data_IF_213677257834
#
_entry.id   IF_213677257834
#
_cell.length_a   1.000
_cell.length_b   1.000
_cell.length_c   1.000
_cell.angle_alpha   90.00
_cell.angle_beta   90.00
_cell.angle_gamma   90.00
#
_symmetry.space_group_name_H-M   'P 1'
#
loop_
_entity.id
_entity.type
_entity.pdbx_description
1 polymer ?
#
# COMPACT_ATOMS: atom_id res chain seq x y z
N UNK A 1 -26.51 -51.68 15.07
CA UNK A 1 -24.88 -51.27 14.18
C UNK A 1 -24.74 -50.76 12.98
N UNK A 2 -25.29 -51.96 11.93
CA UNK A 2 -25.13 -51.54 10.94
C UNK A 2 -25.81 -50.46 10.32
N UNK A 3 -27.21 -50.07 11.01
CA UNK A 3 -27.88 -48.91 10.46
C UNK A 3 -26.72 -47.19 10.02
N UNK A 4 -26.04 -47.39 12.26
CA UNK A 4 -25.32 -45.99 12.32
C UNK A 4 -25.00 -46.11 11.30
N UNK A 5 -23.93 -47.03 11.12
CA UNK A 5 -22.28 -46.97 10.05
C UNK A 5 -23.21 -46.54 8.90
N UNK A 6 -24.48 -47.14 8.12
CA UNK A 6 -24.86 -46.70 6.77
C UNK A 6 -25.05 -44.96 7.06
N UNK A 7 -25.83 -44.57 8.03
CA UNK A 7 -26.07 -43.19 8.06
C UNK A 7 -24.48 -42.36 8.10
N UNK A 8 -23.54 -42.79 9.31
CA UNK A 8 -21.78 -42.14 9.31
C UNK A 8 -21.54 -41.90 7.77
N UNK A 9 -21.94 -43.08 7.20
CA UNK A 9 -21.14 -42.98 5.99
C UNK A 9 -21.58 -42.33 5.23
N UNK A 10 -23.11 -42.04 4.70
CA UNK A 10 -23.98 -41.28 4.19
C UNK A 10 -23.19 -39.80 4.53
N UNK A 11 -23.41 -39.42 6.06
CA UNK A 11 -22.77 -38.03 6.19
C UNK A 11 -21.80 -37.44 5.94
N UNK A 12 -20.93 -38.57 5.64
CA UNK A 12 -19.54 -38.48 5.85
C UNK A 12 -19.32 -37.99 3.92
N UNK A 13 -19.92 -38.98 3.43
CA UNK A 13 -20.19 -38.37 1.95
C UNK A 13 -20.52 -36.91 1.41
N UNK A 14 -21.84 -36.59 2.15
CA UNK A 14 -22.44 -35.31 1.84
C UNK A 14 -21.15 -34.44 2.48
N UNK A 15 -20.45 -34.58 3.81
CA UNK A 15 -19.53 -33.34 4.33
C UNK A 15 -18.43 -33.60 3.21
N UNK A 16 -18.03 -34.30 2.37
CA UNK A 16 -16.84 -34.72 1.43
C UNK A 16 -17.24 -33.84 0.05
N UNK A 17 -18.52 -34.19 -0.47
CA UNK A 17 -18.91 -33.45 -1.59
C UNK A 17 -18.98 -32.47 -1.29
N UNK A 18 -19.39 -31.28 -0.21
CA UNK A 18 -20.17 -30.20 0.05
C UNK A 18 -18.41 -29.26 0.27
N UNK A 19 -17.62 -30.45 1.04
CA UNK A 19 -16.53 -29.92 0.71
C UNK A 19 -15.89 -29.21 -0.57
N UNK A 20 -15.91 -30.40 -1.25
CA UNK A 20 -15.22 -30.73 -3.14
C UNK A 20 -15.76 -29.59 -3.77
N UNK A 21 -17.00 -29.61 -3.37
CA UNK A 21 -18.46 -28.21 -4.15
C UNK A 21 -17.76 -26.67 -3.64
N UNK A 22 -17.36 -26.78 -2.38
CA UNK A 22 -17.39 -25.39 -1.69
C UNK A 22 -15.78 -25.23 -2.60
N UNK A 23 -14.74 -25.84 -2.28
CA UNK A 23 -13.43 -25.60 -3.19
C UNK A 23 -13.83 -25.69 -4.62
N UNK A 24 -14.29 -26.05 -5.66
CA UNK A 24 -15.36 -26.10 -6.49
C UNK A 24 -15.47 -24.72 -7.00
N UNK A 25 -16.38 -24.36 -6.34
CA UNK A 25 -16.86 -23.06 -6.51
C UNK A 25 -15.58 -22.01 -6.06
N UNK A 26 -15.00 -21.81 -4.95
CA UNK A 26 -13.99 -20.72 -4.71
C UNK A 26 -12.93 -20.75 -5.43
N UNK A 27 -12.61 -22.08 -6.38
CA UNK A 27 -11.98 -21.85 -7.33
C UNK A 27 -12.42 -21.17 -8.39
N UNK A 28 -13.69 -21.66 -9.36
CA UNK A 28 -14.39 -21.00 -10.21
C UNK A 28 -14.18 -19.22 -9.33
N UNK A 29 -14.76 -18.67 -8.92
CA UNK A 29 -14.73 -17.20 -8.86
C UNK A 29 -13.36 -16.83 -8.91
N UNK A 30 -12.19 -17.54 -8.13
CA UNK A 30 -10.67 -16.94 -8.35
C UNK A 30 -10.32 -17.13 -9.51
N UNK A 31 -10.66 -18.25 -10.50
CA UNK A 31 -10.40 -18.32 -11.88
C UNK A 31 -10.96 -16.84 -12.62
N UNK A 32 -11.75 -16.65 -12.50
CA UNK A 32 -12.86 -15.37 -13.15
C UNK A 32 -12.40 -14.06 -12.90
N UNK A 33 -11.49 -14.31 -11.11
CA UNK A 33 -10.73 -12.87 -11.63
C UNK A 33 -9.41 -12.49 -11.87
N UNK A 34 -9.02 -13.35 -12.14
CA UNK A 34 -7.53 -13.75 -13.37
C UNK A 34 -7.92 -12.65 -14.20
N UNK A 35 -6.63 -11.96 -14.87
CA UNK A 35 -6.54 -11.59 -15.52
C UNK A 35 -5.62 -12.23 -16.92
N UNK A 36 -6.65 -11.54 -18.13
CA UNK A 36 -5.75 -12.09 -19.56
C UNK A 36 -4.89 -11.56 -19.89
N UNK A 37 -3.59 -12.11 -19.56
CA UNK A 37 -2.48 -11.37 -20.21
C UNK A 37 -2.24 -11.30 -21.58
N UNK A 38 -2.75 -12.45 -22.35
CA UNK A 38 -2.67 -12.66 -23.85
C UNK A 38 -3.63 -12.26 -24.21
N UNK A 39 -3.86 -10.69 -24.40
CA UNK A 39 -5.04 -9.92 -25.22
C UNK A 39 -4.78 -8.36 -25.35
N UNK A 40 -5.46 -8.33 -26.77
CA UNK A 40 -5.34 -7.22 -26.93
C UNK A 40 -6.56 -5.93 -26.90
N UNK A 41 -6.35 -4.87 -26.27
CA UNK A 41 -7.36 -3.70 -25.67
C UNK A 41 -7.12 -2.36 -26.41
N UNK A 42 -8.30 -1.64 -26.53
CA UNK A 42 -8.16 -0.72 -26.78
C UNK A 42 -8.52 0.07 -25.95
N UNK A 43 -7.86 1.36 -25.38
CA UNK A 43 -8.12 1.82 -23.89
C UNK A 43 -7.97 3.48 -24.48
N UNK A 44 -9.42 4.43 -24.25
CA UNK A 44 -9.21 5.65 -24.39
C UNK A 44 -7.89 6.54 -23.17
N UNK A 45 -7.30 7.10 -23.78
CA UNK A 45 -6.35 7.81 -23.03
C UNK A 45 -4.75 7.32 -23.75
N UNK A 46 -4.33 6.61 -24.52
CA UNK A 46 -3.10 5.95 -24.69
C UNK A 46 -2.87 6.91 -26.31
N UNK A 47 -1.67 7.39 -26.50
CA UNK A 47 -1.31 8.23 -27.41
C UNK A 47 -1.32 7.70 -28.51
N UNK A 48 -0.19 6.30 -27.79
CA UNK A 48 0.33 5.46 -28.81
C UNK A 48 0.39 3.79 -28.57
N UNK A 49 0.65 3.18 -29.36
CA UNK A 49 0.45 1.22 -28.53
C UNK A 49 1.52 1.21 -27.29
N UNK A 50 1.08 0.31 -26.79
CA UNK A 50 2.09 0.29 -25.53
C UNK A 50 1.56 -1.26 -25.56
N UNK A 51 2.76 -1.89 -25.09
CA UNK A 51 3.39 -3.76 -24.74
C UNK A 51 3.36 -3.79 -23.69
N UNK A 52 2.74 -4.94 -23.16
CA UNK A 52 3.26 -5.46 -21.80
C UNK A 52 3.55 -6.67 -21.93
N UNK A 53 5.21 -7.35 -21.68
CA UNK A 53 5.28 -8.51 -21.29
C UNK A 53 5.71 -8.87 -20.53
N UNK A 54 4.58 -10.19 -20.11
CA UNK A 54 5.26 -10.44 -18.38
C UNK A 54 6.73 -11.62 -18.93
N UNK A 55 7.48 -11.46 -17.85
CA UNK A 55 8.65 -12.78 -18.33
C UNK A 55 8.36 -14.40 -16.95
N UNK A 56 9.27 -14.76 -16.39
CA UNK A 56 8.54 -15.85 -16.16
C UNK A 56 8.26 -15.81 -14.96
N UNK A 57 8.97 -14.44 -14.09
CA UNK A 57 8.52 -14.36 -12.83
C UNK A 57 7.38 -13.47 -12.47
N UNK A 58 6.49 -13.27 -13.81
CA UNK A 58 5.47 -12.24 -13.95
C UNK A 58 5.61 -10.76 -13.87
N UNK A 59 6.57 -10.30 -14.41
CA UNK A 59 7.30 -9.12 -13.83
C UNK A 59 6.54 -9.05 -15.00
N UNK A 60 6.09 -7.37 -15.38
CA UNK A 60 5.34 -6.80 -16.50
C UNK A 60 7.12 -5.63 -16.77
N UNK A 61 7.24 -6.27 -18.47
CA UNK A 61 7.90 -5.17 -19.13
C UNK A 61 6.87 -4.86 -20.11
N UNK A 62 7.48 -3.14 -20.00
CA UNK A 62 6.53 -2.12 -20.55
C UNK A 62 7.30 -1.19 -21.74
N UNK A 63 6.98 -1.41 -22.57
CA UNK A 63 7.41 -0.90 -24.03
C UNK A 63 6.77 0.04 -24.50
N UNK A 64 6.59 1.40 -24.55
CA UNK A 64 6.25 2.46 -25.35
C UNK A 64 6.91 3.39 -26.03
N UNK A 65 6.43 4.40 -26.52
CA UNK A 65 6.92 5.12 -27.33
C UNK A 65 7.21 6.90 -26.38
N UNK A 66 6.65 7.10 -25.79
CA UNK A 66 6.72 8.10 -24.53
C UNK A 66 6.16 7.80 -23.37
N UNK A 67 6.17 8.85 -22.20
CA UNK A 67 6.05 8.80 -20.84
C UNK A 67 5.29 8.40 -20.53
N UNK A 68 4.17 9.46 -20.82
CA UNK A 68 2.85 9.15 -20.37
C UNK A 68 2.13 7.95 -20.88
N UNK A 69 1.96 6.88 -21.78
CA UNK A 69 2.06 5.79 -22.37
C UNK A 69 2.15 4.75 -21.00
N UNK A 70 3.68 5.59 -21.19
CA UNK A 70 4.18 4.00 -20.20
C UNK A 70 3.78 3.72 -18.58
N UNK A 71 3.46 5.05 -18.14
CA UNK A 71 2.62 5.37 -16.84
C UNK A 71 1.46 4.85 -17.05
N UNK A 72 0.43 4.79 -18.22
CA UNK A 72 -0.91 4.26 -18.27
C UNK A 72 -0.74 3.23 -18.29
N UNK A 73 0.31 2.27 -19.16
CA UNK A 73 -0.06 0.72 -18.97
C UNK A 73 0.57 0.23 -17.63
N UNK A 74 1.49 0.85 -17.07
CA UNK A 74 1.74 0.90 -15.02
C UNK A 74 0.42 0.88 -14.69
N UNK A 75 0.11 1.49 -14.56
CA UNK A 75 -1.59 1.96 -13.82
C UNK A 75 -2.33 0.57 -14.08
N UNK A 76 -2.52 0.27 -15.31
CA UNK A 76 -3.43 -0.32 -16.25
C UNK A 76 -2.89 -2.15 -15.45
N UNK A 77 -1.97 -2.21 -16.05
CA UNK A 77 -0.82 -3.21 -15.00
C UNK A 77 -1.25 -3.70 -13.61
N UNK A 78 -0.81 -2.41 -12.79
CA UNK A 78 -0.48 -2.76 -11.83
C UNK A 78 -2.19 -2.64 -10.54
N UNK A 79 -3.24 -2.67 -11.41
CA UNK A 79 -4.34 -2.67 -11.27
C UNK A 79 -4.92 -4.22 -11.48
N UNK A 80 -4.30 -4.30 -12.75
CA UNK A 80 -4.56 -5.87 -12.75
C UNK A 80 -4.18 -6.97 -11.81
N UNK A 81 -2.89 -6.49 -11.07
CA UNK A 81 -1.90 -7.40 -10.41
C UNK A 81 -2.34 -7.24 -8.76
N UNK A 82 -2.78 -5.93 -7.96
CA UNK A 82 -2.97 -5.71 -6.92
C UNK A 82 -3.95 -4.92 -6.89
N UNK A 83 -4.97 -5.07 -7.46
CA UNK A 83 -6.45 -3.99 -7.18
C UNK A 83 -7.10 -4.09 -5.69
N UNK A 84 -7.26 -5.50 -5.06
CA UNK A 84 -7.27 -5.15 -3.54
C UNK A 84 -6.49 -4.60 -2.87
N UNK A 85 -5.25 -4.92 -2.76
CA UNK A 85 -4.58 -3.98 -2.31
C UNK A 85 -4.37 -2.69 -2.18
N UNK A 86 -4.45 -2.03 -3.86
CA UNK A 86 -4.95 -0.47 -4.02
C UNK A 86 -5.93 -0.39 -3.40
N UNK A 87 -7.07 -1.20 -3.11
CA UNK A 87 -8.28 -0.18 -2.47
C UNK A 87 -8.06 -0.41 -1.10
N UNK A 88 -7.58 -1.36 -0.90
CA UNK A 88 -7.40 -1.45 0.84
C UNK A 88 -6.60 -0.20 1.68
N UNK A 89 -5.46 0.15 0.83
CA UNK A 89 -4.32 1.14 1.04
C UNK A 89 -4.90 2.52 1.26
N UNK A 90 -6.17 2.48 0.01
CA UNK A 90 -6.66 3.61 -0.03
C UNK A 90 -7.96 3.78 1.08
N UNK A 91 -8.75 2.94 1.36
CA UNK A 91 -9.32 2.82 2.17
C UNK A 91 -8.95 2.92 3.37
N UNK A 92 -7.84 2.38 4.04
CA UNK A 92 -7.09 3.01 5.30
C UNK A 92 -6.84 4.15 4.94
N UNK A 93 -6.51 4.99 4.07
CA UNK A 93 -5.60 6.28 4.23
C UNK A 93 -7.23 7.43 4.32
N UNK A 94 -8.21 6.96 3.69
CA UNK A 94 -9.37 8.15 3.96
C UNK A 94 -10.17 7.28 5.22
N UNK A 95 -9.36 6.57 5.82
CA UNK A 95 -10.11 6.00 7.48
C UNK A 95 -11.50 5.64 7.07
N UNK A 96 -11.94 4.69 6.27
CA UNK A 96 -12.76 4.24 5.67
C UNK A 96 -12.46 2.21 6.04
N UNK A 97 -11.93 1.90 6.62
CA UNK A 97 -11.57 0.34 6.20
C UNK A 97 -13.19 -0.29 7.05
N UNK A 98 -13.36 0.29 7.99
CA UNK A 98 -14.65 0.39 8.81
C UNK A 98 -16.33 0.05 8.04
N UNK A 99 -15.87 0.29 7.07
CA UNK A 99 -17.32 0.62 6.13
C UNK A 99 -17.22 -1.14 5.54
N UNK A 100 -16.32 -2.19 5.41
CA UNK A 100 -16.08 -3.53 5.16
C UNK A 100 -15.74 -4.30 6.20
N UNK A 101 -15.26 -3.61 7.15
CA UNK A 101 -14.83 -4.65 8.63
C UNK A 101 -15.13 -4.25 9.73
N UNK A 102 -16.19 -3.09 9.53
CA UNK A 102 -17.20 -2.82 10.62
C UNK A 102 -16.19 -2.60 11.78
N UNK A 103 -16.62 -2.38 13.26
CA UNK A 103 -15.97 -2.47 14.31
C UNK A 103 -14.40 -2.46 14.67
N UNK A 104 -14.20 -3.71 14.07
CA UNK A 104 -12.63 -4.45 14.37
C UNK A 104 -11.85 -2.93 13.95
N UNK A 105 -12.20 -2.30 12.75
CA UNK A 105 -11.42 -1.56 12.33
C UNK A 105 -11.57 -0.18 12.45
N UNK A 106 -12.16 0.39 13.26
CA UNK A 106 -12.64 2.01 13.40
C UNK A 106 -12.20 2.77 14.23
N UNK A 107 -10.93 2.11 15.00
CA UNK A 107 -10.05 2.54 15.98
C UNK A 107 -9.20 3.20 14.93
N UNK A 108 -8.51 2.39 13.88
CA UNK A 108 -7.39 2.59 12.85
C UNK A 108 -8.24 3.84 11.56
N UNK A 109 -9.42 3.78 11.66
CA UNK A 109 -10.10 5.02 10.66
C UNK A 109 -10.09 6.05 11.74
N UNK A 110 -10.05 6.03 12.99
CA UNK A 110 -10.33 7.71 14.10
C UNK A 110 -9.07 7.94 13.83
N UNK A 111 -8.20 7.04 13.85
CA UNK A 111 -6.61 7.48 13.70
C UNK A 111 -6.21 8.37 12.71
N UNK A 112 -6.11 7.35 11.52
CA UNK A 112 -6.19 7.75 10.07
C UNK A 112 -6.86 9.00 9.87
N UNK A 113 -7.73 9.54 10.25
CA UNK A 113 -8.83 10.51 10.22
C UNK A 113 -7.90 11.40 11.17
N UNK A 114 -8.05 11.47 12.30
CA UNK A 114 -7.23 12.62 12.54
C UNK A 114 -5.55 12.81 12.62
N UNK A 115 -5.02 12.37 11.42
CA UNK A 115 -3.80 12.77 10.85
C UNK A 115 -4.51 13.52 9.09
N UNK A 116 -5.95 13.52 8.87
CA UNK A 116 -6.40 13.94 7.70
C UNK A 116 -5.28 13.70 6.83
N UNK A 117 -4.69 12.44 6.40
CA UNK A 117 -4.11 12.33 5.02
C UNK A 117 -4.33 12.50 3.98
N UNK A 118 -5.79 12.08 3.95
CA UNK A 118 -6.32 12.29 2.45
C UNK A 118 -6.59 13.74 1.73
N UNK A 119 -6.78 14.42 3.11
CA UNK A 119 -7.30 15.94 2.49
C UNK A 119 -5.88 16.09 2.01
N UNK A 120 -4.75 15.89 3.20
CA UNK A 120 -3.69 16.53 3.13
C UNK A 120 -3.16 16.12 1.54
N UNK A 121 -3.08 14.80 0.78
CA UNK A 121 -2.74 14.44 -0.54
C UNK A 121 -4.02 15.36 -1.68
N UNK A 122 -5.13 14.99 -1.69
CA UNK A 122 -5.74 16.28 -2.20
C UNK A 122 -5.39 17.31 -2.44
N UNK A 123 -4.96 17.79 -1.47
CA UNK A 123 -4.39 19.95 -1.82
C UNK A 123 -2.74 19.52 -1.80
N UNK A 124 -2.30 17.57 -1.66
CA UNK A 124 -0.68 17.95 -2.22
C UNK A 124 -0.78 18.11 -3.63
N UNK A 125 -2.01 17.55 -4.30
CA UNK A 125 -1.89 17.66 -6.00
C UNK A 125 -1.60 18.99 -6.61
N UNK A 126 -2.38 19.95 -6.48
CA UNK A 126 -2.02 21.17 -6.58
C UNK A 126 -0.62 21.76 -6.20
N UNK A 127 -0.09 20.96 -5.49
CA UNK A 127 1.23 21.62 -5.31
C UNK A 127 3.05 20.60 -6.69
N UNK A 128 1.80 19.52 -7.21
CA UNK A 128 3.00 18.90 -7.84
C UNK A 128 3.41 19.88 -8.81
N UNK A 129 4.35 19.74 -9.75
CA UNK A 129 4.85 20.32 -10.63
C UNK A 129 4.29 19.39 -11.83
N UNK A 130 4.53 19.91 -13.62
CA UNK A 130 3.24 19.71 -14.36
C UNK A 130 3.76 18.45 -14.91
N UNK A 131 4.96 17.96 -14.54
CA UNK A 131 5.22 16.72 -15.22
C UNK A 131 4.96 15.33 -14.49
N UNK A 132 4.94 16.10 -12.71
CA UNK A 132 4.40 14.75 -12.09
C UNK A 132 3.51 14.92 -12.26
N UNK A 133 2.46 15.88 -12.55
CA UNK A 133 0.61 15.92 -12.83
C UNK A 133 0.68 14.81 -13.93
N UNK A 134 1.19 14.88 -15.23
CA UNK A 134 1.21 14.89 -16.04
C UNK A 134 1.01 12.96 -15.68
N UNK A 135 2.34 12.19 -15.13
CA UNK A 135 2.52 11.11 -14.84
C UNK A 135 1.06 10.20 -14.09
N UNK A 136 0.79 11.28 -13.11
CA UNK A 136 -0.06 10.71 -11.97
C UNK A 136 -1.48 10.55 -12.92
N UNK A 137 -1.61 10.95 -13.79
CA UNK A 137 -2.78 11.56 -14.17
C UNK A 137 -2.74 10.30 -15.67
N UNK A 138 -2.23 9.66 -16.41
CA UNK A 138 -1.96 8.94 -17.31
C UNK A 138 -1.93 7.43 -16.02
N UNK A 139 -1.16 7.62 -15.10
CA UNK A 139 -1.37 6.51 -14.14
C UNK A 139 -2.71 5.94 -13.64
N UNK A 140 -3.14 7.14 -13.34
CA UNK A 140 -4.83 7.04 -13.09
C UNK A 140 -5.70 6.47 -13.93
N UNK A 141 -5.55 6.89 -15.26
CA UNK A 141 -6.41 6.82 -16.57
C UNK A 141 -6.18 5.03 -16.85
N UNK A 142 -4.30 4.62 -16.51
CA UNK A 142 -4.44 3.19 -16.54
C UNK A 142 -4.91 2.59 -15.94
N UNK A 143 -5.23 2.75 -14.25
CA UNK A 143 -5.81 2.21 -13.50
C UNK A 143 -7.57 2.10 -13.80
N UNK A 144 -7.86 3.26 -14.33
CA UNK A 144 -9.44 3.54 -14.17
C UNK A 144 -9.78 2.93 -15.72
N UNK A 145 -9.04 2.63 -16.94
CA UNK A 145 -9.13 1.64 -18.14
C UNK A 145 -9.18 -0.14 -17.72
N UNK A 146 -8.35 -0.45 -16.66
CA UNK A 146 -8.78 -1.68 -15.65
C UNK A 146 -10.12 -1.89 -15.16
N UNK A 147 -10.43 -0.97 -14.39
CA UNK A 147 -11.79 -0.85 -13.80
C UNK A 147 -13.01 -0.48 -14.69
N UNK A 148 -12.89 -0.09 -15.90
CA UNK A 148 -13.90 -0.28 -17.00
C UNK A 148 -13.61 -1.80 -17.51
N UNK A 149 -12.54 -2.41 -17.71
CA UNK A 149 -12.92 -3.78 -17.72
C UNK A 149 -13.67 -4.77 -16.88
N UNK A 150 -13.36 -4.42 -15.96
CA UNK A 150 -13.92 -5.36 -14.71
C UNK A 150 -15.78 -4.91 -14.75
N UNK A 151 -15.92 -3.29 -15.40
CA UNK A 151 -17.15 -2.90 -14.81
C UNK A 151 -18.28 -4.04 -15.96
N UNK A 152 -17.15 -4.19 -17.78
CA UNK A 152 -18.14 -4.65 -18.36
C UNK A 152 -18.77 -6.15 -17.88
N UNK A 153 -18.07 -6.71 -16.99
CA UNK A 153 -18.16 -7.98 -16.30
C UNK A 153 -18.13 -8.82 -16.73
N UNK A 154 -16.61 -8.87 -18.09
CA UNK A 154 -16.28 -10.43 -18.87
C UNK A 154 -15.02 -10.73 -17.81
N UNK A 155 -14.43 -9.67 -16.67
CA UNK A 155 -12.96 -10.19 -15.81
C UNK A 155 -13.55 -10.66 -14.22
N UNK A 156 -14.47 -11.17 -14.14
CA UNK A 156 -15.20 -11.18 -12.67
C UNK A 156 -15.22 -9.72 -12.06
N UNK A 157 -14.61 -9.91 -10.54
CA UNK A 157 -14.29 -8.47 -9.80
C UNK A 157 -13.23 -7.96 -10.19
N UNK A 158 -12.30 -8.24 -10.54
CA UNK A 158 -11.12 -7.93 -10.52
C UNK A 158 -9.88 -8.50 -9.18
N UNK A 159 -10.86 -8.84 -8.48
CA UNK A 159 -10.13 -9.89 -7.48
C UNK A 159 -10.51 -10.80 -6.62
N UNK A 160 -9.85 -11.75 -6.76
CA UNK A 160 -10.94 -13.27 -5.41
C UNK A 160 -11.95 -12.29 -4.16
N UNK A 161 -11.03 -11.39 -3.93
CA UNK A 161 -11.73 -10.77 -2.15
C UNK A 161 -13.06 -10.19 -2.84
N UNK A 162 -13.18 -9.32 -3.97
CA UNK A 162 -14.19 -8.17 -4.22
C UNK A 162 -15.43 -9.03 -4.45
N UNK A 163 -15.11 -10.79 -4.32
CA UNK A 163 -16.52 -11.42 -3.99
C UNK A 163 -17.12 -11.47 -2.61
N UNK A 164 -16.18 -11.42 -1.73
CA UNK A 164 -16.61 -11.42 -0.12
C UNK A 164 -17.35 -9.69 0.16
N UNK A 165 -16.54 -9.20 -0.80
CA UNK A 165 -17.27 -7.49 -0.32
C UNK A 165 -17.58 -6.85 -1.30
N UNK A 166 -19.31 -6.84 -1.62
CA UNK A 166 -19.80 -6.65 -2.39
C UNK A 166 -20.08 -4.68 -2.74
N UNK A 167 -18.81 -4.02 -2.60
CA UNK A 167 -18.30 -2.59 -2.91
C UNK A 167 -18.10 -2.35 -4.02
N UNK A 168 -18.69 -1.09 -4.55
CA UNK A 168 -17.75 -0.69 -5.74
C UNK A 168 -16.98 0.04 -6.25
N UNK A 169 -15.72 -0.54 -6.72
CA UNK A 169 -14.18 0.55 -6.98
C UNK A 169 -14.41 1.61 -7.43
N UNK A 170 -14.34 2.92 -6.61
CA UNK A 170 -14.41 4.44 -7.33
C UNK A 170 -13.11 4.53 -8.10
N UNK A 171 -13.69 5.19 -9.36
CA UNK A 171 -12.25 5.80 -10.23
C UNK A 171 -11.02 5.96 -9.10
N UNK A 172 -9.91 6.47 -9.37
CA UNK A 172 -8.51 6.11 -9.10
C UNK A 172 -8.19 7.65 -9.68
N UNK A 173 -7.90 8.16 -8.71
CA UNK A 173 -7.27 9.95 -8.73
C UNK A 173 -6.20 9.96 -8.71
N UNK A 174 -5.28 10.95 -8.83
CA UNK A 174 -3.81 11.18 -8.65
C UNK A 174 -3.55 11.50 -6.93
N UNK A 175 -4.63 12.13 -6.21
CA UNK A 175 -4.75 12.07 -5.20
C UNK A 175 -4.76 10.98 -4.49
N UNK A 176 -5.31 9.70 -4.78
CA UNK A 176 -5.18 8.40 -4.47
C UNK A 176 -3.61 7.84 -3.92
N UNK A 177 -2.75 7.96 -5.38
CA UNK A 177 -1.43 7.81 -5.24
C UNK A 177 -0.70 8.50 -4.19
N UNK A 178 -0.34 9.86 -4.42
CA UNK A 178 0.33 10.85 -3.09
C UNK A 178 -0.69 10.59 -1.74
N UNK A 179 -2.02 9.89 -1.46
CA UNK A 179 -2.63 9.52 0.01
C UNK A 179 -1.91 8.66 0.24
N UNK A 180 -1.30 6.93 -0.55
CA UNK A 180 -0.72 5.93 -0.48
C UNK A 180 0.70 6.24 0.12
N UNK A 181 1.32 7.26 -0.65
CA UNK A 181 3.04 7.68 -0.42
C UNK A 181 3.09 8.47 1.10
N UNK A 182 1.86 8.77 1.46
CA UNK A 182 1.66 9.85 2.54
C UNK A 182 1.82 8.55 3.68
N UNK A 183 0.75 7.91 3.67
CA UNK A 183 0.41 6.53 4.25
C UNK A 183 1.41 5.80 4.66
N UNK A 184 2.11 5.55 3.37
CA UNK A 184 3.59 4.84 3.81
C UNK A 184 5.03 5.41 4.61
N UNK A 185 4.84 7.21 4.23
CA UNK A 185 5.78 7.95 5.13
C UNK A 185 5.44 7.65 6.27
N UNK A 186 4.25 8.18 6.94
CA UNK A 186 3.60 7.85 8.05
C UNK A 186 3.97 6.32 8.78
N UNK A 187 4.02 5.35 8.24
CA UNK A 187 3.92 3.89 8.89
C UNK A 187 5.97 3.94 8.70
N UNK A 188 6.70 4.34 8.18
CA UNK A 188 8.13 4.50 7.98
C UNK A 188 8.37 4.95 8.63
N UNK A 189 7.72 6.02 9.73
CA UNK A 189 8.50 7.11 10.28
C UNK A 189 8.29 6.96 11.77
N UNK A 190 9.63 6.88 12.91
CA UNK A 190 9.25 6.81 14.15
C UNK A 190 9.15 7.58 14.67
N UNK A 191 8.59 9.43 14.15
CA UNK A 191 8.74 10.45 15.01
C UNK A 191 7.72 10.35 15.93
N UNK A 192 6.21 9.65 15.60
CA UNK A 192 5.04 9.95 16.61
C UNK A 192 5.45 9.13 17.76
N UNK A 193 6.25 7.53 17.46
CA UNK A 193 6.45 7.24 19.11
C UNK A 193 7.68 7.48 19.65
N UNK A 194 8.50 8.79 19.04
CA UNK A 194 9.51 9.23 19.37
C UNK A 194 9.24 10.76 19.41
N UNK A 195 7.93 11.49 19.45
CA UNK A 195 7.68 12.73 20.04
C UNK A 195 6.82 12.13 21.52
N UNK A 196 5.62 10.91 21.40
CA UNK A 196 5.04 10.03 22.42
C UNK A 196 5.80 9.88 23.64
N UNK A 197 7.11 9.64 23.40
CA UNK A 197 8.06 8.88 24.33
C UNK A 197 8.94 9.78 24.77
N UNK A 198 8.86 11.18 24.40
CA UNK A 198 9.59 12.68 24.59
C UNK A 198 8.94 13.12 25.37
N UNK A 199 7.86 13.12 25.12
CA UNK A 199 5.90 13.68 25.88
C UNK A 199 6.31 13.14 27.16
N UNK A 200 5.82 11.82 27.50
CA UNK A 200 6.41 11.24 28.53
C UNK A 200 7.23 11.06 29.41
N UNK A 201 8.71 10.87 28.81
CA UNK A 201 9.99 10.83 29.48
C UNK A 201 9.62 12.61 30.20
N UNK A 202 9.90 13.67 29.41
CA UNK A 202 9.80 15.13 29.92
C UNK A 202 8.91 15.16 31.40
N UNK A 203 7.50 14.61 31.53
CA UNK A 203 7.08 14.37 33.39
C UNK A 203 8.06 13.97 33.91
N UNK A 204 9.14 13.08 33.87
CA UNK A 204 9.60 12.45 34.11
C UNK A 204 11.13 12.83 34.81
N UNK A 205 11.49 13.44 33.81
CA UNK A 205 12.97 14.08 33.54
C UNK A 205 13.43 15.44 33.36
N UNK A 206 14.36 16.19 33.93
CA UNK A 206 14.44 16.96 33.67
C UNK A 206 15.08 16.92 32.32
N UNK A 207 15.19 18.81 31.89
CA UNK A 207 15.25 18.55 29.87
C UNK A 207 16.93 18.39 29.62
N UNK A 208 17.97 18.20 31.05
CA UNK A 208 19.17 18.38 30.38
C UNK A 208 19.42 16.68 30.28
N UNK A 209 18.78 15.98 31.09
CA UNK A 209 18.84 14.19 30.87
C UNK A 209 17.38 13.84 29.57
N UNK A 210 16.96 14.35 29.70
CA UNK A 210 15.69 13.95 28.46
C UNK A 210 16.95 14.26 27.14
N UNK A 211 17.74 15.27 26.90
CA UNK A 211 18.33 15.43 25.87
C UNK A 211 19.48 14.36 25.36
N UNK A 212 20.22 13.82 26.93
CA UNK A 212 21.01 13.05 27.13
C UNK A 212 20.27 11.64 26.14
N UNK A 213 19.13 11.04 26.60
CA UNK A 213 18.23 9.53 26.19
C UNK A 213 17.71 9.99 24.70
N UNK A 214 17.13 11.12 24.75
CA UNK A 214 16.21 11.69 23.32
C UNK A 214 16.93 12.85 22.89
N UNK A 215 18.26 12.51 22.29
CA UNK A 215 18.66 13.50 21.28
C UNK A 215 17.41 14.43 20.44
N UNK A 216 18.11 15.73 20.39
CA UNK A 216 17.03 16.62 19.47
C UNK A 216 16.85 16.21 18.15
N UNK A 217 15.84 16.26 17.56
CA UNK A 217 15.52 16.11 15.83
C UNK A 217 16.50 16.94 14.80
N UNK A 218 17.40 16.18 14.14
CA UNK A 218 17.61 17.71 13.29
C UNK A 218 16.26 18.42 12.74
N UNK A 219 15.22 17.60 12.46
CA UNK A 219 14.39 18.40 11.69
C UNK A 219 13.88 19.71 12.58
N UNK A 220 14.53 20.23 13.33
CA UNK A 220 14.55 21.80 14.04
C UNK A 220 14.38 22.82 12.74
N UNK A 221 12.93 23.22 13.02
CA UNK A 221 12.56 24.20 12.34
C UNK A 221 11.09 24.50 11.55
N UNK A 222 10.51 23.33 11.99
CA UNK A 222 8.96 23.43 11.01
C UNK A 222 7.94 23.62 11.82
N UNK A 223 7.82 23.07 13.29
CA UNK A 223 7.25 23.61 14.05
C UNK A 223 7.83 23.53 15.83
N UNK A 224 8.11 24.67 16.17
CA UNK A 224 8.32 24.39 17.92
C UNK A 224 6.84 24.44 18.85
N UNK A 225 6.85 23.28 19.04
CA UNK A 225 5.88 23.18 20.09
C UNK A 225 6.82 23.38 21.34
N UNK A 226 5.46 24.45 22.58
CA UNK A 226 5.96 24.31 23.62
C UNK A 226 6.38 23.36 24.45
N UNK A 227 7.19 22.70 25.45
CA UNK A 227 7.05 21.80 26.26
C UNK A 227 5.59 20.88 26.57
N UNK A 228 5.96 19.71 26.66
CA UNK A 228 4.15 19.16 26.69
C UNK A 228 4.40 19.46 28.74
N UNK A 229 4.85 19.19 29.40
CA UNK A 229 5.08 19.51 30.67
C UNK A 229 4.22 21.10 30.85
N UNK A 230 4.60 22.20 29.88
CA UNK A 230 3.84 23.01 30.18
C UNK A 230 2.16 23.19 29.77
N UNK A 231 2.07 22.58 28.81
CA UNK A 231 1.05 22.26 27.91
C UNK A 231 -0.14 21.66 29.28
N UNK A 232 0.50 20.72 30.14
CA UNK A 232 -0.26 20.07 30.97
C UNK A 232 0.02 19.69 32.08
N UNK A 233 -0.04 21.42 32.92
CA UNK A 233 0.70 21.61 34.32
C UNK A 233 0.00 20.83 35.16
N UNK A 234 -1.33 20.38 35.04
CA UNK A 234 -2.06 19.43 36.23
C UNK A 234 -2.08 17.75 36.19
N UNK A 235 -1.57 17.30 34.81
CA UNK A 235 -1.57 15.88 34.76
C UNK A 235 -0.62 15.05 35.66
N UNK A 236 -1.32 14.31 36.75
CA UNK A 236 -0.76 12.97 37.63
C UNK A 236 0.66 12.83 36.61
N UNK A 237 2.02 12.84 37.36
CA UNK A 237 3.05 12.31 37.03
C UNK A 237 2.74 10.56 36.84
N UNK A 238 3.15 10.22 35.50
CA UNK A 238 2.81 8.77 35.06
C UNK A 238 3.51 8.05 35.63
N UNK A 239 2.75 6.92 36.41
CA UNK A 239 3.14 5.57 36.91
C UNK A 239 2.65 4.55 35.89
N UNK A 240 4.22 3.56 35.85
CA UNK A 240 3.95 3.29 34.36
C UNK A 240 3.80 1.50 34.80
N UNK A 241 2.15 1.90 35.07
CA UNK A 241 1.56 0.65 34.81
C UNK A 241 0.31 0.37 33.87
N UNK A 242 0.41 0.94 32.87
CA UNK A 242 -0.85 0.53 32.10
C UNK A 242 -0.29 0.38 30.67
N UNK A 243 -0.36 -1.22 30.76
CA UNK A 243 -0.02 -1.76 29.46
C UNK A 243 -0.73 -1.51 28.02
N UNK A 244 -1.06 -1.20 27.17
CA UNK A 244 -1.36 -0.89 26.43
C UNK A 244 -1.70 -2.07 25.50
N UNK A 245 -3.11 -2.52 25.98
CA UNK A 245 -3.20 -3.68 24.99
C UNK A 245 -2.79 -3.44 23.20
N UNK A 246 -2.17 -3.89 22.64
CA UNK A 246 -2.37 -3.70 21.58
C UNK A 246 -3.09 -4.68 20.88
N UNK A 247 -4.65 -4.10 20.32
CA UNK A 247 -5.32 -4.89 19.43
C UNK A 247 -4.31 -4.98 18.18
N UNK A 248 -4.44 -6.63 17.98
CA UNK A 248 -3.60 -7.10 16.63
C UNK A 248 -3.63 -6.75 15.03
N UNK A 249 -4.08 -5.71 15.03
CA UNK A 249 -4.59 -4.81 13.62
C UNK A 249 -4.33 -3.47 13.69
N UNK A 250 -2.92 -2.86 13.99
CA UNK A 250 -2.76 -1.40 14.07
C UNK A 250 -1.56 -0.76 12.83
N UNK A 251 -2.53 -0.55 11.54
CA UNK A 251 -1.80 -0.03 10.72
C UNK A 251 -0.66 1.00 10.90
N UNK A 252 -0.87 1.38 12.02
CA UNK A 252 0.83 2.37 12.58
C UNK A 252 1.25 2.12 13.69
N UNK A 253 1.83 0.22 13.79
CA UNK A 253 2.52 -0.47 14.35
C UNK A 253 3.89 0.32 13.93
N UNK A 254 5.11 0.73 14.97
CA UNK A 254 5.92 0.99 14.71
C UNK A 254 6.94 -0.40 14.41
N UNK A 255 7.68 -0.46 12.88
CA UNK A 255 7.49 -1.24 12.15
C UNK A 255 8.88 -2.14 13.33
N UNK A 256 8.52 -3.33 13.11
CA UNK A 256 9.27 -4.12 14.27
C UNK A 256 10.75 -4.17 13.75
N UNK A 257 11.96 -4.27 14.20
CA UNK A 257 13.01 -3.77 13.35
C UNK A 257 13.23 -5.28 13.08
N UNK A 258 12.92 -5.37 12.14
CA UNK A 258 12.80 -6.87 11.61
C UNK A 258 14.15 -6.32 10.37
N UNK A 259 14.96 -4.94 10.53
CA UNK A 259 15.84 -4.80 9.21
C UNK A 259 16.09 -3.94 9.53
N UNK A 260 17.48 -2.99 8.84
CA UNK A 260 17.58 -2.20 8.13
C UNK A 260 17.86 -1.73 6.49
N UNK A 261 17.06 -1.07 6.18
CA UNK A 261 17.19 -1.07 4.15
C UNK A 261 18.79 -0.30 4.32
N UNK A 262 19.10 -0.69 3.38
CA UNK A 262 20.40 -0.96 2.88
C UNK A 262 20.42 0.56 1.46
N UNK A 263 21.31 1.54 1.19
CA UNK A 263 20.83 1.64 -0.64
C UNK A 263 22.54 2.09 -0.03
N UNK A 264 23.42 2.23 -0.97
CA UNK A 264 24.67 2.49 -1.82
C UNK A 264 24.99 3.21 -2.89
N UNK A 265 25.59 4.10 -3.35
CA UNK A 265 25.83 4.56 -4.37
C UNK A 265 27.76 4.27 -4.74
N UNK A 266 27.90 3.93 -6.14
CA UNK A 266 29.79 4.30 -6.35
C UNK A 266 29.62 4.79 -7.37
N UNK A 267 30.68 6.13 -7.45
CA UNK A 267 30.95 6.88 -8.48
C UNK A 267 32.01 5.94 -9.58
N UNK A 268 31.75 6.23 -10.92
CA UNK A 268 32.58 5.89 -12.25
C UNK A 268 34.07 5.07 -11.96
N UNK A 269 34.88 6.01 -11.32
CA UNK A 269 35.92 6.19 -10.91
C UNK A 269 35.90 4.83 -9.30
N UNK A 270 35.56 4.08 -8.55
CA UNK A 270 35.70 3.58 -7.49
C UNK A 270 34.89 1.89 -8.40
N UNK A 271 34.75 1.95 -9.92
CA UNK A 271 33.96 0.85 -10.45
C UNK A 271 34.89 0.20 -11.42
N UNK A 272 35.03 -0.89 -11.58
CA UNK A 272 35.90 -1.65 -12.63
C UNK A 272 34.90 -1.68 -13.72
N UNK A 273 34.06 -1.55 -13.92
CA UNK A 273 33.28 -0.99 -15.26
C UNK A 273 33.57 0.02 -15.86
N UNK A 274 33.86 1.23 -15.10
CA UNK A 274 34.11 2.86 -15.31
C UNK A 274 32.32 3.52 -15.09
N UNK A 275 31.32 2.65 -15.03
CA UNK A 275 30.29 3.37 -14.63
C UNK A 275 29.55 3.34 -13.64
N UNK A 276 28.63 3.90 -12.96
CA UNK A 276 28.24 4.19 -12.05
C UNK A 276 27.41 2.92 -11.50
N UNK A 277 27.44 2.95 -9.90
CA UNK A 277 27.00 1.43 -9.33
C UNK A 277 26.00 2.04 -8.31
N UNK A 278 24.39 1.10 -8.29
CA UNK A 278 23.69 1.73 -7.34
C UNK A 278 22.95 0.56 -7.04
N UNK A 279 23.34 0.11 -5.58
CA UNK A 279 22.26 -0.56 -5.36
C UNK A 279 21.18 -0.45 -4.13
N UNK A 280 20.07 -0.88 -3.75
CA UNK A 280 18.98 -0.85 -2.84
C UNK A 280 18.19 -1.73 -2.39
N UNK A 281 18.41 -1.99 -0.83
CA UNK A 281 17.88 -3.03 -0.57
C UNK A 281 17.15 -2.64 0.30
N UNK A 282 15.85 -2.66 0.44
CA UNK A 282 15.03 -2.31 1.43
C UNK A 282 14.14 -3.73 1.95
N UNK A 283 14.90 -3.61 3.52
CA UNK A 283 14.31 -4.32 4.21
C UNK A 283 12.71 -4.46 5.12
N UNK A 284 11.93 -4.72 4.63
CA UNK A 284 10.42 -4.36 4.85
C UNK A 284 9.82 -5.92 5.11
N UNK A 285 8.78 -6.09 5.97
CA UNK A 285 8.02 -7.08 6.50
C UNK A 285 7.90 -7.86 5.13
N UNK A 286 7.70 -9.44 5.07
CA UNK A 286 7.46 -10.12 4.32
C UNK A 286 6.01 -10.70 4.07
N UNK A 287 5.24 -9.25 3.21
CA UNK A 287 4.04 -9.97 3.03
C UNK A 287 3.54 -10.46 1.84
N UNK A 288 2.50 -10.72 1.46
CA UNK A 288 1.54 -11.42 0.85
C UNK A 288 0.53 -10.65 0.15
N UNK A 289 0.57 -9.89 -1.08
CA UNK A 289 1.64 -9.43 -1.79
C UNK A 289 2.13 -8.17 -0.92
N UNK A 290 3.64 -8.19 -1.46
CA UNK A 290 4.53 -7.36 -0.75
C UNK A 290 4.26 -6.07 -1.14
N UNK A 291 4.64 -4.88 -0.75
CA UNK A 291 4.57 -3.73 -0.43
C UNK A 291 4.98 -3.42 -1.81
N UNK A 292 6.17 -4.06 -2.56
CA UNK A 292 6.97 -3.38 -3.70
C UNK A 292 6.31 -3.97 -5.08
N UNK A 293 5.92 -3.49 -5.78
CA UNK A 293 5.85 -3.65 -7.40
C UNK A 293 6.78 -3.75 -8.41
N UNK A 294 7.16 -4.81 -8.92
CA UNK A 294 8.70 -4.81 -9.85
C UNK A 294 8.05 -4.65 -11.43
N UNK A 295 8.73 -3.64 -11.74
CA UNK A 295 8.06 -3.67 -13.37
C UNK A 295 9.42 -3.23 -13.88
N UNK A 296 9.42 -3.23 -15.33
CA UNK A 296 10.29 -2.81 -16.35
C UNK A 296 9.98 -1.95 -16.82
N UNK A 297 10.33 -0.43 -17.55
CA UNK A 297 9.93 0.37 -18.30
C UNK A 297 11.07 0.36 -19.60
N UNK A 298 10.41 0.57 -20.74
CA UNK A 298 11.59 0.73 -22.21
C UNK A 298 10.97 1.76 -23.00
N UNK A 299 11.44 2.96 -23.63
CA UNK A 299 10.94 3.42 -24.44
C UNK A 299 11.66 3.05 -25.37
N UNK A 300 10.81 3.01 -26.28
CA UNK A 300 11.01 2.34 -28.11
C UNK A 300 12.44 3.19 -28.61
N UNK A 301 12.15 4.99 -28.22
CA UNK A 301 12.42 5.89 -29.00
C UNK A 301 14.24 5.98 -28.78
N UNK A 302 14.27 5.09 -26.99
CA UNK A 302 15.94 4.64 -26.72
C UNK A 302 16.23 6.07 -25.59
N UNK A 303 15.26 6.67 -25.16
CA UNK A 303 15.05 7.47 -24.52
C UNK A 303 15.18 6.85 -22.86
N UNK A 304 15.65 7.82 -21.84
CA UNK A 304 15.40 6.87 -20.58
C UNK A 304 14.12 7.70 -19.63
N UNK A 305 13.51 7.06 -19.19
CA UNK A 305 12.76 7.54 -18.69
C UNK A 305 13.31 8.23 -17.41
N UNK A 306 12.48 9.91 -17.86
CA UNK A 306 12.95 10.51 -16.12
C UNK A 306 12.22 10.50 -14.91
#
# INVERSE_FOLDING_TARGET
MALIFRWLLRLASLLIFLIVAAFGLAYYFASRSLPEYDAQASALGLQAPVEIIRDNANVPHIFGENDDDVYFALGYAHAQDRLWQMTMLRRTVQGRLSELFGETTLGIDKVVRRFDLYNLAVASVAAQDETTMAALEAYSAGVNAWLAEINKGSRGRGAPEMWLFNHPVAPWQPADSIAILKLLSLQLSGHLQSEVLRARTSLMLEPERLADILPDDPSRGIAMLPSYASLFPDLPRYTPNTRMASNGFNPIQPPELAGASNAWAANPTRSATGSTLLANDPHLELTAPTVWYLARFELQSGGVID
#
